data_IF_298723649126
#
_entry.id   IF_298723649126
#
_cell.length_a   1.000
_cell.length_b   1.000
_cell.length_c   1.000
_cell.angle_alpha   90.00
_cell.angle_beta   90.00
_cell.angle_gamma   90.00
#
_symmetry.space_group_name_H-M   'P 1'
#
loop_
_entity.id
_entity.type
_entity.pdbx_description
1 polymer ?
#
# COMPACT_ATOMS: atom_id res chain seq x y z
N UNK A 1 -14.03 -5.06 8.44
CA UNK A 1 -12.80 -5.07 7.93
C UNK A 1 -12.65 -5.97 6.48
N UNK A 2 -11.76 -5.25 6.26
CA UNK A 2 -11.19 -6.44 4.69
C UNK A 2 -9.89 -6.76 4.47
N UNK A 3 -9.58 -7.53 3.83
CA UNK A 3 -8.05 -8.16 3.96
C UNK A 3 -8.10 -7.91 2.42
N UNK A 4 -6.62 -7.24 2.18
CA UNK A 4 -6.18 -7.08 0.81
C UNK A 4 -4.69 -6.99 0.38
N UNK A 5 -4.41 -7.84 -0.35
CA UNK A 5 -2.89 -8.18 -1.15
C UNK A 5 -2.20 -6.88 -1.18
N UNK A 6 -1.03 -7.20 -0.84
CA UNK A 6 0.03 -5.90 -1.55
C UNK A 6 -0.39 -5.75 -2.85
N UNK A 7 -0.39 -4.89 -3.75
CA UNK A 7 0.08 -4.47 -5.36
C UNK A 7 1.21 -5.20 -5.98
N UNK A 8 2.69 -5.46 -5.39
CA UNK A 8 3.29 -5.89 -5.34
C UNK A 8 4.13 -7.28 -5.29
N UNK A 9 3.33 -7.86 -4.03
CA UNK A 9 3.15 -9.58 -3.89
C UNK A 9 1.98 -9.92 -3.39
N UNK A 10 2.51 -11.55 -2.94
CA UNK A 10 1.12 -12.31 -1.97
C UNK A 10 0.91 -11.43 -0.42
N UNK A 11 1.93 -11.40 -0.61
CA UNK A 11 1.72 -10.65 1.45
C UNK A 11 0.26 -9.72 1.85
N UNK A 12 -0.75 -10.16 2.53
CA UNK A 12 -1.93 -9.67 2.66
C UNK A 12 -1.67 -8.53 3.99
N UNK A 13 -2.92 -7.31 4.15
CA UNK A 13 -2.82 -6.66 5.16
C UNK A 13 -4.50 -6.81 5.62
N UNK A 14 -4.78 -6.35 6.64
CA UNK A 14 -6.13 -6.46 7.34
C UNK A 14 -6.11 -5.13 7.97
N UNK A 15 -7.53 -4.50 7.39
CA UNK A 15 -8.10 -3.19 8.35
C UNK A 15 -9.37 -2.75 8.16
N UNK A 16 -10.18 -1.88 8.98
CA UNK A 16 -11.25 -1.38 9.52
C UNK A 16 -11.89 -0.25 8.51
N UNK A 17 -10.73 0.37 8.29
CA UNK A 17 -10.39 1.69 7.63
C UNK A 17 -9.59 1.37 6.67
N UNK A 18 -9.14 2.29 5.48
CA UNK A 18 -7.91 2.37 4.35
C UNK A 18 -7.00 2.86 5.21
N UNK A 19 -7.17 3.21 6.22
CA UNK A 19 -5.71 3.98 7.06
C UNK A 19 -5.36 2.82 7.83
N UNK A 20 -6.59 2.54 8.65
CA UNK A 20 -5.80 0.72 9.12
C UNK A 20 -4.58 -0.04 8.81
N UNK A 21 -5.87 -0.36 7.26
CA UNK A 21 -4.95 -1.36 6.21
C UNK A 21 -3.67 -0.79 5.46
N UNK A 22 -3.54 0.91 5.44
CA UNK A 22 -2.35 1.44 5.38
C UNK A 22 -1.50 1.09 6.77
N UNK A 23 -2.00 1.35 7.56
CA UNK A 23 -0.62 1.18 8.54
C UNK A 23 -0.34 0.18 8.58
N UNK A 24 -0.79 -1.18 8.24
CA UNK A 24 -0.70 -2.51 8.54
C UNK A 24 -0.09 -3.01 7.21
N UNK A 25 -0.53 -2.57 6.14
CA UNK A 25 0.69 -2.80 5.18
C UNK A 25 1.84 -2.29 5.17
N UNK A 26 1.86 -1.17 5.28
CA UNK A 26 3.53 0.08 5.33
C UNK A 26 4.41 -0.75 6.17
N UNK A 27 4.98 -1.64 7.08
CA UNK A 27 5.83 -2.25 7.74
C UNK A 27 6.79 -3.10 6.79
N UNK A 28 5.48 -3.84 6.19
CA UNK A 28 5.79 -4.70 4.63
C UNK A 28 6.18 -4.28 4.02
N UNK A 29 6.09 -3.35 3.13
CA UNK A 29 6.60 -1.89 2.34
C UNK A 29 8.10 -2.01 2.62
N UNK A 30 8.16 -0.94 4.03
CA UNK A 30 9.50 -0.96 4.85
C UNK A 30 10.56 -2.00 4.66
N UNK A 31 10.18 -3.61 5.13
CA UNK A 31 10.67 -4.85 4.65
C UNK A 31 10.88 -5.26 3.88
N UNK A 32 9.69 -5.66 2.65
CA UNK A 32 10.15 -6.44 1.55
C UNK A 32 10.85 -5.47 0.38
N UNK A 33 9.78 -4.15 0.46
CA UNK A 33 9.83 -3.49 -0.74
C UNK A 33 10.84 -2.13 -0.61
N UNK A 34 11.53 -1.93 0.70
CA UNK A 34 12.24 -1.18 0.74
C UNK A 34 13.02 -0.06 0.06
N UNK A 35 13.09 -1.11 -1.54
CA UNK A 35 13.97 -0.42 -2.65
C UNK A 35 12.30 0.36 -3.29
N UNK A 36 11.29 0.30 -3.11
CA UNK A 36 10.07 1.43 -3.99
C UNK A 36 10.37 2.43 -2.43
N UNK A 37 10.34 2.31 -1.64
CA UNK A 37 10.53 3.29 -0.64
C UNK A 37 11.50 4.06 -0.49
N UNK A 38 12.51 3.97 -1.28
CA UNK A 38 14.00 4.22 -1.32
C UNK A 38 14.37 5.12 -2.63
N UNK A 39 13.28 4.77 -3.37
CA UNK A 39 13.68 5.11 -4.93
C UNK A 39 13.28 6.68 -5.03
N UNK A 40 14.78 7.13 -5.23
CA UNK A 40 14.61 8.90 -5.66
C UNK A 40 13.69 9.21 -6.73
N UNK A 41 13.57 8.09 -7.86
CA UNK A 41 13.13 9.02 -8.75
C UNK A 41 11.51 8.90 -8.81
N UNK A 42 10.96 8.61 -7.97
CA UNK A 42 9.14 8.55 -7.10
C UNK A 42 9.07 10.09 -7.13
N UNK A 43 7.77 10.41 -7.80
CA UNK A 43 7.44 11.86 -7.79
C UNK A 43 6.37 12.02 -6.63
N UNK A 44 6.39 12.92 -6.18
CA UNK A 44 5.20 12.96 -5.24
C UNK A 44 4.03 13.20 -6.26
N UNK A 45 4.18 13.30 -7.33
CA UNK A 45 2.70 12.64 -7.84
C UNK A 45 2.66 11.16 -8.47
N UNK A 46 3.37 10.62 -8.21
CA UNK A 46 3.46 8.90 -8.45
C UNK A 46 2.78 8.58 -6.78
N UNK A 47 3.14 8.67 -5.83
CA UNK A 47 2.92 8.64 -4.57
C UNK A 47 1.50 9.30 -4.31
N UNK A 48 1.19 10.04 -4.88
CA UNK A 48 -0.61 10.49 -4.91
C UNK A 48 -1.09 9.24 -5.77
N UNK A 49 -0.93 9.04 -6.90
CA UNK A 49 -1.38 7.96 -7.71
C UNK A 49 -1.69 6.77 -6.87
N UNK A 50 -0.28 6.51 -6.36
CA UNK A 50 -0.14 4.93 -5.28
C UNK A 50 -1.18 4.84 -4.68
N UNK A 51 -1.29 5.86 -3.71
CA UNK A 51 -2.53 6.45 -2.48
C UNK A 51 -3.55 5.80 -3.02
N UNK A 52 -4.27 6.81 -4.49
CA UNK A 52 -5.61 7.03 -4.85
C UNK A 52 -5.74 5.73 -5.42
N UNK A 53 -4.93 4.62 -6.00
CA UNK A 53 -4.97 3.34 -6.82
C UNK A 53 -5.33 2.17 -5.38
N UNK A 54 -4.39 2.43 -4.56
CA UNK A 54 -4.67 1.75 -3.34
C UNK A 54 -6.36 2.04 -2.67
N UNK A 55 -6.16 2.89 -2.83
CA UNK A 55 -7.85 3.38 -1.93
C UNK A 55 -9.08 2.39 -3.18
N UNK A 56 -8.75 3.06 -4.00
CA UNK A 56 -9.88 2.49 -4.90
C UNK A 56 -9.77 0.96 -5.08
N UNK A 57 -8.73 0.13 -5.10
CA UNK A 57 -8.45 -1.63 -4.20
C UNK A 57 -9.50 -1.60 -2.98
N UNK A 58 -8.87 -1.49 -2.20
CA UNK A 58 -9.47 -0.93 -0.92
C UNK A 58 -10.92 -1.52 -1.04
N UNK A 59 -11.67 -0.30 -1.51
CA UNK A 59 -12.98 0.30 -1.20
C UNK A 59 -13.44 -0.93 -2.36
N UNK A 60 -12.94 -1.53 -3.73
CA UNK A 60 -13.92 -2.62 -4.23
C UNK A 60 -13.71 -3.80 -3.83
N UNK A 61 -12.86 -4.10 -2.67
CA UNK A 61 -13.00 -5.89 -1.52
C UNK A 61 -14.32 -5.36 -0.76
#
# INVERSE_FOLDING_TARGET
MKTLKCDLCDATADGETFEDWMKALMPHYMEAHADVMSDSSKTEEDKNKWMAENKERFDAE
#
